data_IF_461188480089
#
_entry.id   IF_461188480089
#
_cell.length_a   1.000
_cell.length_b   1.000
_cell.length_c   1.000
_cell.angle_alpha   90.00
_cell.angle_beta   90.00
_cell.angle_gamma   90.00
#
_symmetry.space_group_name_H-M   'P 1'
#
loop_
_entity.id
_entity.type
_entity.pdbx_description
1 polymer ?
#
# COMPACT_ATOMS: atom_id res chain seq x y z
N UNK A 1 -0.01 -34.36 -6.89
CA UNK A 1 -0.09 -33.40 -5.74
C UNK A 1 0.16 -31.83 -6.16
N UNK A 2 -0.50 -31.29 -5.37
CA UNK A 2 -0.64 -29.74 -5.51
C UNK A 2 -0.01 -29.14 -6.45
N UNK A 3 -1.04 -28.51 -6.44
CA UNK A 3 -1.54 -26.78 -6.99
C UNK A 3 -0.37 -25.51 -6.27
N UNK A 4 0.62 -25.56 -6.50
CA UNK A 4 1.58 -24.33 -5.83
C UNK A 4 0.87 -23.01 -6.24
N UNK A 5 -0.19 -22.60 -5.65
CA UNK A 5 -0.98 -21.30 -5.81
C UNK A 5 -0.09 -20.64 -4.74
N UNK A 6 1.22 -20.10 -5.46
CA UNK A 6 1.54 -18.95 -5.22
C UNK A 6 1.03 -17.97 -4.86
N UNK A 7 0.75 -17.60 -3.70
CA UNK A 7 -0.41 -16.25 -3.81
C UNK A 7 0.70 -15.12 -3.93
N UNK A 8 0.85 -15.07 -4.74
CA UNK A 8 1.89 -13.62 -4.98
C UNK A 8 1.88 -12.23 -4.77
N UNK A 9 1.85 -11.73 -3.11
CA UNK A 9 1.37 -10.49 -2.48
C UNK A 9 2.49 -9.78 -3.67
N UNK A 10 1.41 -9.02 -4.10
CA UNK A 10 2.00 -8.01 -5.16
C UNK A 10 1.77 -6.51 -4.64
N UNK A 11 2.96 -5.53 -4.11
CA UNK A 11 2.61 -4.38 -3.65
C UNK A 11 3.03 -3.53 -4.25
N UNK A 12 2.50 -2.25 -4.67
CA UNK A 12 2.17 -0.94 -5.27
C UNK A 12 3.26 -0.07 -4.35
N UNK A 13 4.30 0.14 -4.32
CA UNK A 13 4.27 1.50 -3.69
C UNK A 13 4.48 2.96 -4.81
N UNK A 14 3.93 3.90 -3.59
CA UNK A 14 3.87 4.88 -4.54
C UNK A 14 4.47 5.79 -3.52
N UNK A 15 5.35 6.93 -4.54
CA UNK A 15 6.07 7.68 -3.62
C UNK A 15 6.99 8.17 -4.49
N UNK A 16 7.34 9.80 -4.20
CA UNK A 16 8.21 10.55 -4.77
C UNK A 16 9.55 10.95 -3.75
N UNK A 17 9.40 10.52 -2.51
CA UNK A 17 10.35 10.70 -1.54
C UNK A 17 11.10 9.72 -1.47
N UNK A 18 12.12 9.64 -2.01
CA UNK A 18 13.72 8.62 -2.01
C UNK A 18 13.92 8.16 -0.80
N UNK A 19 13.94 8.68 0.44
CA UNK A 19 14.20 8.46 1.41
C UNK A 19 13.24 7.68 2.17
N UNK A 20 11.87 7.85 2.19
CA UNK A 20 10.84 6.88 2.31
C UNK A 20 10.80 6.31 1.63
N UNK A 21 10.91 5.96 -0.01
CA UNK A 21 11.12 5.27 -0.48
C UNK A 21 12.63 3.38 -0.09
N UNK A 22 13.74 4.30 0.53
CA UNK A 22 14.70 3.29 0.97
C UNK A 22 14.37 2.85 1.96
N UNK A 23 13.59 3.45 2.79
CA UNK A 23 13.09 2.44 3.92
C UNK A 23 12.03 1.52 3.89
N UNK A 24 11.12 1.93 2.83
CA UNK A 24 9.75 0.62 2.61
C UNK A 24 10.64 -0.28 1.79
N UNK A 25 11.80 -0.01 0.68
CA UNK A 25 11.80 -0.74 0.24
C UNK A 25 12.85 -2.28 1.40
N UNK A 26 13.87 -1.59 2.05
CA UNK A 26 14.66 -2.14 3.14
C UNK A 26 13.11 -2.80 3.74
N UNK A 27 12.43 -2.45 3.94
CA UNK A 27 11.24 -3.51 4.72
C UNK A 27 10.86 -4.16 4.12
N UNK A 28 10.54 -4.27 2.68
CA UNK A 28 9.87 -5.03 2.08
C UNK A 28 10.80 -6.47 1.46
N UNK A 29 11.82 -5.83 1.18
CA UNK A 29 12.45 -6.88 0.56
C UNK A 29 13.02 -7.81 1.58
N UNK A 30 13.32 -7.29 3.47
CA UNK A 30 13.53 -8.22 3.93
C UNK A 30 12.24 -9.29 4.58
N UNK A 31 10.95 -9.04 4.51
CA UNK A 31 10.15 -9.93 4.35
C UNK A 31 9.94 -10.61 2.84
N UNK A 32 10.59 -10.24 2.37
CA UNK A 32 10.59 -11.26 0.89
C UNK A 32 9.21 -10.61 0.31
N UNK A 33 8.55 -9.78 0.16
CA UNK A 33 7.66 -9.34 -0.73
C UNK A 33 7.87 -9.04 -1.90
N UNK A 34 7.05 -8.65 -2.65
CA UNK A 34 7.59 -8.50 -4.41
C UNK A 34 6.48 -7.35 -4.19
N UNK A 35 7.43 -6.14 -4.63
CA UNK A 35 6.72 -4.94 -4.99
C UNK A 35 7.38 -4.25 -6.34
N UNK A 36 6.09 -2.76 -6.77
CA UNK A 36 6.48 -2.20 -7.82
C UNK A 36 6.22 -0.76 -6.92
N UNK A 37 7.62 -0.21 -7.64
CA UNK A 37 7.47 1.54 -6.92
C UNK A 37 6.99 2.45 -8.95
N UNK A 38 6.19 3.19 -7.90
CA UNK A 38 5.50 4.28 -9.02
C UNK A 38 5.81 5.75 -8.31
N UNK A 39 5.63 6.46 -9.57
CA UNK A 39 5.48 8.20 -9.09
C UNK A 39 4.04 8.68 -9.56
N UNK A 40 3.19 7.77 -10.43
CA UNK A 40 2.30 7.69 -10.97
C UNK A 40 0.66 7.26 -10.68
N UNK A 41 -0.02 8.11 -10.31
CA UNK A 41 -1.88 7.56 -10.30
C UNK A 41 -1.99 6.48 -11.56
N UNK A 42 -1.33 6.73 -12.42
CA UNK A 42 -1.70 5.68 -13.67
C UNK A 42 -1.25 3.84 -13.20
N UNK A 43 -0.80 3.90 -12.42
CA UNK A 43 -0.02 2.41 -12.39
C UNK A 43 -1.13 1.67 -11.11
N UNK A 44 -2.27 2.46 -9.96
CA UNK A 44 -3.04 2.30 -9.36
C UNK A 44 -3.85 1.18 -10.44
N UNK A 45 -3.90 0.06 -9.30
CA UNK A 45 -4.34 -1.46 -10.47
C UNK A 45 -5.01 -1.82 -8.83
N UNK A 46 -6.32 -2.76 -9.55
CA UNK A 46 -6.55 -4.35 -8.21
C UNK A 46 -5.81 -5.26 -8.35
N UNK A 47 -4.70 -5.35 -9.76
CA UNK A 47 -4.21 -6.66 -9.57
C UNK A 47 -2.97 -6.45 -8.34
N UNK A 48 -2.86 -5.76 -7.63
CA UNK A 48 -2.27 -5.18 -5.93
C UNK A 48 -3.32 -5.95 -5.24
N UNK A 49 -2.22 -6.48 -4.27
CA UNK A 49 -3.58 -6.92 -3.55
C UNK A 49 -3.31 -6.02 -1.77
N UNK A 50 -1.60 -5.11 -1.77
CA UNK A 50 -1.55 -4.11 -1.22
C UNK A 50 -0.92 -2.78 -1.67
N UNK A 51 -1.70 -1.38 -1.39
CA UNK A 51 -1.12 0.30 -2.05
C UNK A 51 -0.75 0.38 -0.98
N UNK A 52 0.76 1.02 -1.32
CA UNK A 52 1.32 2.01 0.23
C UNK A 52 1.54 3.01 -0.52
N UNK A 53 0.96 4.26 -0.05
CA UNK A 53 1.36 5.59 -0.36
C UNK A 53 1.78 6.23 0.57
N UNK A 54 2.85 7.03 0.16
CA UNK A 54 3.32 8.10 0.97
C UNK A 54 2.62 9.50 0.99
N UNK A 55 3.17 10.07 1.52
CA UNK A 55 2.32 11.18 2.11
C UNK A 55 2.47 13.00 0.83
N UNK A 56 3.09 12.56 -0.33
CA UNK A 56 2.71 12.61 -1.43
C UNK A 56 2.04 12.46 -2.42
N UNK A 57 0.90 11.28 -2.16
CA UNK A 57 -0.24 10.62 -3.32
C UNK A 57 -1.47 11.01 -2.48
N UNK A 58 -2.00 11.54 -3.02
CA UNK A 58 -3.41 12.29 -2.28
C UNK A 58 -4.41 11.05 -2.32
N UNK A 59 -5.37 10.61 -1.39
CA UNK A 59 -5.90 9.36 -0.66
C UNK A 59 -7.33 9.44 -1.59
N UNK A 60 -7.59 10.47 -1.92
CA UNK A 60 -8.78 10.90 -2.78
C UNK A 60 -8.96 10.22 -4.20
N UNK A 61 -7.24 10.57 -4.65
CA UNK A 61 -7.04 10.46 -6.43
C UNK A 61 -7.23 9.31 -6.56
N UNK A 62 -6.31 8.10 -5.19
CA UNK A 62 -6.04 6.98 -5.39
C UNK A 62 -7.34 6.16 -5.75
N UNK A 63 -8.42 6.44 -4.25
CA UNK A 63 -9.70 5.78 -4.22
C UNK A 63 -10.41 6.35 -5.51
N UNK A 64 -10.20 7.36 -6.33
CA UNK A 64 -10.95 7.67 -7.42
C UNK A 64 -11.02 6.58 -8.34
N UNK A 65 -9.61 6.27 -8.86
CA UNK A 65 -8.93 5.24 -9.66
C UNK A 65 -9.55 3.89 -9.88
N UNK A 66 -9.44 3.54 -8.66
CA UNK A 66 -9.94 2.43 -8.29
C UNK A 66 -11.37 2.09 -8.34
N UNK A 67 -12.10 3.10 -8.05
CA UNK A 67 -13.83 3.22 -8.42
C UNK A 67 -14.01 3.21 -10.06
N UNK A 68 -13.29 3.63 -10.64
CA UNK A 68 -13.12 3.91 -12.19
C UNK A 68 -12.61 2.63 -12.67
N UNK A 69 -11.47 1.47 -12.34
CA UNK A 69 -11.00 0.48 -12.48
C UNK A 69 -12.50 -0.95 -12.23
N UNK A 70 -13.29 -0.68 -10.77
CA UNK A 70 -14.05 -1.73 -10.61
C UNK A 70 -13.05 -2.64 -10.08
N UNK A 71 -14.12 -3.64 -9.39
CA UNK A 71 -13.51 -4.83 -9.24
C UNK A 71 -13.62 -5.63 -7.61
N UNK A 72 -12.41 -6.25 -6.71
CA UNK A 72 -12.13 -6.17 -5.45
C UNK A 72 -11.35 -5.13 -5.23
N UNK A 73 -11.24 -3.95 -4.57
CA UNK A 73 -10.67 -3.26 -3.86
C UNK A 73 -9.18 -3.85 -3.00
N UNK A 74 -8.09 -3.26 -3.41
CA UNK A 74 -6.93 -3.62 -2.97
C UNK A 74 -6.83 -3.41 -1.41
N UNK A 75 -6.41 -3.77 -0.29
CA UNK A 75 -5.93 -3.19 0.64
C UNK A 75 -5.25 -1.95 0.53
N UNK A 76 -4.84 -0.66 1.17
CA UNK A 76 -4.16 0.67 1.28
C UNK A 76 -3.37 0.71 2.37
N UNK A 77 -2.00 0.98 2.69
CA UNK A 77 -1.88 1.45 3.53
C UNK A 77 -0.75 3.50 3.35
N UNK A 78 -1.82 3.95 4.09
CA UNK A 78 -1.53 5.69 3.64
C UNK A 78 -0.34 6.15 4.74
N UNK A 79 0.98 6.74 4.48
CA UNK A 79 1.60 7.39 5.39
C UNK A 79 1.30 8.73 5.18
N UNK A 80 1.03 9.03 6.45
CA UNK A 80 0.88 10.68 6.10
C UNK A 80 1.37 11.94 7.09
N UNK A 81 1.66 12.57 6.78
CA UNK A 81 2.47 14.08 7.92
C UNK A 81 1.97 14.42 8.74
N UNK A 82 0.44 14.31 8.46
CA UNK A 82 -0.66 15.58 9.40
C UNK A 82 -2.13 14.58 9.38
N UNK A 83 -2.73 14.60 10.37
CA UNK A 83 -3.99 14.28 10.36
C UNK A 83 -5.08 14.94 9.86
N UNK A 84 -4.94 15.15 7.88
CA UNK A 84 -5.85 15.62 7.46
C UNK A 84 -6.36 15.06 6.53
N UNK A 85 -6.31 13.87 6.18
CA UNK A 85 -6.86 13.28 4.84
C UNK A 85 -7.62 11.95 5.82
N UNK A 86 -9.05 12.23 6.16
CA UNK A 86 -10.34 11.33 6.70
C UNK A 86 -10.83 11.14 5.85
N UNK A 87 -11.04 11.17 4.20
CA UNK A 87 -11.77 11.40 3.48
C UNK A 87 -11.78 9.61 2.70
N UNK A 88 -13.29 9.23 2.69
CA UNK A 88 -13.19 7.64 3.07
C UNK A 88 -13.01 7.01 1.65
N UNK A 89 -11.84 6.48 1.47
CA UNK A 89 -11.16 5.67 0.28
C UNK A 89 -11.98 4.18 0.05
N UNK A 90 -12.42 3.47 -0.92
CA UNK A 90 -13.09 2.23 -1.22
C UNK A 90 -11.95 1.42 -1.48
N UNK A 91 -11.46 0.69 0.09
CA UNK A 91 -10.58 -0.34 0.21
C UNK A 91 -10.83 -1.46 0.61
N UNK A 92 -10.43 -2.39 0.27
CA UNK A 92 -10.72 -3.95 1.24
C UNK A 92 -10.47 -3.60 2.25
N UNK A 93 -9.25 -3.09 3.07
CA UNK A 93 -8.88 -2.62 4.29
C UNK A 93 -8.05 -1.53 4.43
N UNK A 94 -8.09 -0.36 5.00
CA UNK A 94 -7.48 0.84 5.12
C UNK A 94 -6.22 1.29 6.29
N UNK A 95 -5.18 1.49 6.40
CA UNK A 95 -4.70 1.41 7.60
C UNK A 95 -3.46 3.03 7.05
N UNK A 96 -3.63 3.71 8.39
CA UNK A 96 -2.70 5.41 7.99
C UNK A 96 -2.08 5.33 9.11
N UNK A 97 -0.54 4.96 8.91
CA UNK A 97 0.48 5.74 9.93
C UNK A 97 1.36 7.06 9.79
N UNK A 98 1.29 7.47 10.49
CA UNK A 98 1.66 9.23 11.03
C UNK A 98 3.06 9.31 10.95
N UNK A 99 3.46 9.58 9.97
CA UNK A 99 5.15 10.16 9.81
C UNK A 99 5.77 11.20 10.76
N UNK A 100 6.75 11.19 11.23
CA UNK A 100 7.78 10.19 11.68
C UNK A 100 7.27 9.19 12.36
N UNK A 101 6.88 9.20 14.02
CA UNK A 101 6.70 8.40 15.15
C UNK A 101 5.93 6.99 14.74
N UNK A 102 5.35 7.11 13.26
CA UNK A 102 4.72 5.55 13.47
C UNK A 102 5.81 4.71 11.96
N UNK A 103 6.59 5.40 11.99
CA UNK A 103 7.34 4.41 11.20
C UNK A 103 7.72 2.98 11.11
N UNK A 104 7.89 3.41 12.32
CA UNK A 104 8.51 1.86 13.30
C UNK A 104 7.29 0.73 13.33
N UNK A 105 6.21 1.41 13.79
CA UNK A 105 4.59 0.23 13.28
C UNK A 105 4.71 -0.24 11.64
N UNK A 106 5.54 0.02 10.71
CA UNK A 106 5.08 -0.12 9.32
C UNK A 106 5.53 -1.67 9.34
N UNK A 107 6.52 -2.55 10.07
CA UNK A 107 6.25 -4.06 9.99
C UNK A 107 4.75 -4.66 10.12
N UNK A 108 4.02 -4.44 11.40
CA UNK A 108 2.80 -4.95 11.94
C UNK A 108 2.19 -4.46 11.44
N UNK A 109 2.00 -2.70 10.69
CA UNK A 109 0.49 -2.68 9.16
C UNK A 109 0.80 -3.72 8.21
N UNK A 110 1.91 -3.77 7.67
CA UNK A 110 2.39 -4.79 6.38
C UNK A 110 1.76 -6.44 6.78
N UNK A 111 1.95 -6.99 8.04
CA UNK A 111 1.66 -8.17 8.62
C UNK A 111 -0.36 -7.90 9.00
N UNK A 112 -0.80 -6.62 9.33
CA UNK A 112 -2.96 -6.33 9.37
C UNK A 112 -2.79 -6.86 8.10
N UNK A 113 -2.56 -5.87 7.41
CA UNK A 113 -3.32 -5.87 5.82
C UNK A 113 -2.86 -7.67 4.94
N UNK A 114 -1.68 -7.88 5.26
CA UNK A 114 -1.45 -8.92 4.08
C UNK A 114 -2.45 -10.33 5.13
N UNK A 115 -2.24 -10.53 6.09
CA UNK A 115 -2.55 -11.66 6.72
C UNK A 115 -3.76 -12.00 6.18
N UNK A 116 -5.05 -11.45 5.80
CA UNK A 116 -6.41 -11.32 5.75
C UNK A 116 -6.20 -12.56 4.49
N UNK A 117 -5.00 -13.21 4.20
CA UNK A 117 -5.61 -13.83 2.74
C UNK A 117 -4.94 -14.91 2.75
N UNK A 118 -5.23 -15.76 4.14
CA UNK A 118 -5.97 -16.95 4.38
C UNK A 118 -6.82 -17.85 4.39
#
# INVERSE_FOLDING_TARGET
MMAFITNTQNVLVLTKDDSLLSVLESTLIERGIRFQVSDSYDDVDITFSLIIAGPDFDSQEIGQKLKEIGGIPPCILLLRTKAGDSSPIRCCQCKTLFLPMDIFQLPQALDQLLTIHH
#
